data_IF_055217503766
#
_entry.id   IF_055217503766
#
_cell.length_a   1.000
_cell.length_b   1.000
_cell.length_c   1.000
_cell.angle_alpha   90.00
_cell.angle_beta   90.00
_cell.angle_gamma   90.00
#
_symmetry.space_group_name_H-M   'P 1'
#
loop_
_entity.id
_entity.type
_entity.pdbx_description
1 polymer ?
#
# COMPACT_ATOMS: atom_id res chain seq x y z
N UNK A 1 -3.71 27.19 -35.51
CA UNK A 1 -3.77 26.79 -33.45
C UNK A 1 -2.32 25.78 -33.64
N UNK A 2 -1.63 25.97 -32.88
CA UNK A 2 -0.42 24.24 -32.32
C UNK A 2 -1.14 23.90 -31.44
N UNK A 3 -1.70 22.42 -31.73
CA UNK A 3 -2.44 21.70 -30.71
C UNK A 3 -0.74 21.18 -29.90
N UNK A 4 -1.21 21.97 -28.64
CA UNK A 4 0.26 21.15 -27.83
C UNK A 4 -0.75 19.79 -27.44
N UNK A 5 0.14 18.99 -27.22
CA UNK A 5 -0.16 17.69 -26.50
C UNK A 5 0.27 18.03 -24.99
N UNK A 6 -0.51 17.50 -24.28
CA UNK A 6 0.37 17.31 -22.87
C UNK A 6 0.93 15.68 -22.57
N UNK A 7 2.30 15.59 -22.73
CA UNK A 7 3.14 14.64 -22.37
C UNK A 7 2.63 13.27 -21.69
N UNK A 8 2.89 12.32 -21.80
CA UNK A 8 1.84 11.00 -20.51
C UNK A 8 2.58 10.49 -20.01
N UNK A 9 2.49 9.73 -18.93
CA UNK A 9 3.15 8.82 -18.14
C UNK A 9 1.93 7.60 -17.45
N UNK A 10 2.66 6.17 -17.59
CA UNK A 10 1.96 5.48 -16.57
C UNK A 10 2.80 4.94 -15.24
N UNK A 11 2.19 5.26 -14.35
CA UNK A 11 2.16 4.58 -12.72
C UNK A 11 1.59 3.30 -13.03
N UNK A 12 2.82 2.31 -12.58
CA UNK A 12 2.47 0.88 -12.23
C UNK A 12 2.41 0.07 -10.95
N UNK A 13 1.41 -0.17 -10.08
CA UNK A 13 1.26 -0.28 -8.97
C UNK A 13 1.53 -2.32 -9.20
N UNK A 14 2.27 -2.47 -7.98
CA UNK A 14 2.90 -3.47 -8.02
C UNK A 14 2.41 -4.17 -6.24
N UNK A 15 1.92 -5.39 -5.96
CA UNK A 15 1.59 -6.46 -4.96
C UNK A 15 2.61 -6.43 -3.77
N UNK A 16 4.06 -6.22 -4.17
CA UNK A 16 5.14 -6.90 -3.35
C UNK A 16 5.11 -7.75 -2.54
N UNK A 17 5.17 -9.13 -3.03
CA UNK A 17 4.93 -10.52 -2.39
C UNK A 17 3.36 -10.32 -1.41
N UNK A 18 2.17 -9.43 -1.65
CA UNK A 18 0.84 -9.58 -1.44
C UNK A 18 0.30 -10.09 -2.92
N UNK A 19 -1.32 -10.10 -2.31
CA UNK A 19 -2.03 -10.35 -3.65
C UNK A 19 -2.86 -9.46 -3.99
N UNK A 20 -3.75 -9.36 -4.80
CA UNK A 20 -4.40 -8.45 -5.95
C UNK A 20 -3.61 -8.23 -7.29
N UNK A 21 -4.19 -7.49 -7.99
CA UNK A 21 -4.45 -7.41 -9.67
C UNK A 21 -3.15 -6.58 -9.70
N UNK A 22 -2.02 -6.39 -10.37
CA UNK A 22 -1.30 -5.19 -11.23
C UNK A 22 -2.14 -4.29 -11.48
N UNK A 23 -2.11 -2.74 -11.34
CA UNK A 23 -2.97 -2.25 -12.02
C UNK A 23 -2.04 -0.85 -12.61
N UNK A 24 -2.52 0.09 -13.43
CA UNK A 24 -1.45 0.91 -14.10
C UNK A 24 -3.07 2.21 -14.17
N UNK A 25 -2.48 3.31 -13.75
CA UNK A 25 -3.05 4.97 -13.98
C UNK A 25 -2.15 5.50 -15.04
N UNK A 26 -3.21 5.68 -15.85
CA UNK A 26 -2.35 7.05 -17.17
C UNK A 26 -2.48 8.43 -16.60
N UNK A 27 -1.57 9.41 -16.81
CA UNK A 27 -1.90 10.42 -16.15
C UNK A 27 -0.83 10.81 -17.25
N UNK A 28 -1.17 12.84 -16.85
CA UNK A 28 -0.30 13.95 -17.31
C UNK A 28 1.06 13.99 -16.60
N UNK A 29 2.10 14.30 -16.96
CA UNK A 29 3.95 14.48 -16.73
C UNK A 29 3.44 15.64 -15.41
N UNK A 30 4.25 15.83 -14.83
CA UNK A 30 3.71 17.31 -13.64
C UNK A 30 2.37 17.70 -13.20
N UNK A 31 1.88 16.80 -13.52
CA UNK A 31 -0.25 17.09 -12.62
C UNK A 31 0.26 15.95 -11.70
N UNK A 32 -0.36 15.98 -10.56
CA UNK A 32 -1.25 15.69 -9.65
C UNK A 32 -1.97 14.17 -9.76
N UNK A 33 -1.08 13.29 -9.23
CA UNK A 33 -1.92 12.09 -9.29
C UNK A 33 -2.16 11.64 -7.88
N UNK A 34 -3.97 11.26 -7.56
CA UNK A 34 -4.35 10.57 -6.29
C UNK A 34 -3.34 8.81 -6.52
N UNK A 35 -2.80 8.39 -5.15
CA UNK A 35 -2.82 6.96 -5.30
C UNK A 35 -3.81 6.06 -4.66
N UNK A 36 -4.10 4.85 -5.20
CA UNK A 36 -4.88 4.35 -4.33
C UNK A 36 -4.97 3.87 -3.28
N UNK A 37 -5.97 3.79 -2.67
CA UNK A 37 -5.67 3.23 -0.86
C UNK A 37 -6.14 1.99 -0.73
N UNK A 38 -6.57 1.50 -1.64
CA UNK A 38 -6.68 0.16 -1.69
C UNK A 38 -6.73 -0.83 -2.80
N UNK A 39 -6.65 -2.43 -2.92
CA UNK A 39 -6.24 -3.32 -4.28
C UNK A 39 -5.24 -4.07 -4.07
N UNK A 40 -4.40 -4.12 -3.12
CA UNK A 40 -3.70 -4.83 -2.82
C UNK A 40 -3.90 -5.25 -1.19
N UNK A 41 -3.22 -6.53 -0.65
CA UNK A 41 -3.55 -7.33 0.46
C UNK A 41 -2.43 -8.76 0.68
N UNK A 42 -2.04 -8.44 1.94
CA UNK A 42 -1.05 -9.46 2.27
C UNK A 42 -1.70 -10.48 3.71
N UNK A 43 -2.24 -11.30 3.90
CA UNK A 43 -2.95 -12.17 4.94
C UNK A 43 -1.79 -11.61 6.13
N UNK A 44 -2.59 -11.31 7.71
CA UNK A 44 -1.58 -10.87 8.29
C UNK A 44 -1.00 -10.01 8.60
N UNK A 45 -1.01 -8.79 8.00
CA UNK A 45 -0.12 -7.69 7.40
C UNK A 45 -1.50 -6.65 7.14
N UNK A 46 -0.78 -4.76 7.53
CA UNK A 46 -1.49 -4.32 7.31
C UNK A 46 -0.57 -3.31 5.85
N UNK A 47 -1.57 -3.47 4.87
CA UNK A 47 -0.72 -2.09 3.60
C UNK A 47 -0.70 -0.56 4.11
N UNK A 48 0.31 -0.63 4.53
CA UNK A 48 0.95 1.20 4.57
C UNK A 48 0.80 2.12 3.83
N UNK A 49 1.94 1.97 2.63
CA UNK A 49 1.63 2.67 1.30
C UNK A 49 2.49 1.96 0.22
N UNK A 50 3.31 3.22 -0.73
CA UNK A 50 3.88 2.73 -1.69
C UNK A 50 5.36 2.91 -1.81
N UNK A 51 5.93 2.50 -2.26
CA UNK A 51 7.39 2.67 -2.66
C UNK A 51 8.19 2.33 -4.06
N UNK A 52 8.71 3.05 -4.43
CA UNK A 52 9.55 3.27 -5.83
C UNK A 52 10.58 1.59 -5.36
N UNK A 53 11.25 1.17 -4.64
CA UNK A 53 11.74 -0.37 -4.23
C UNK A 53 11.20 -1.16 -3.37
N UNK A 54 10.71 -2.74 -4.10
CA UNK A 54 10.06 -3.64 -3.53
C UNK A 54 10.93 -4.05 -2.01
N UNK A 55 12.02 -3.51 -1.63
CA UNK A 55 12.89 -3.89 -0.40
C UNK A 55 11.88 -2.52 0.86
N UNK A 56 11.37 -2.03 0.80
CA UNK A 56 10.66 -0.51 1.05
C UNK A 56 12.03 0.23 1.18
N UNK A 57 13.19 0.49 0.44
CA UNK A 57 13.96 1.52 0.29
C UNK A 57 13.91 2.09 -0.09
N UNK A 58 13.72 3.82 0.31
CA UNK A 58 13.25 5.03 -0.84
C UNK A 58 12.20 5.25 -0.37
N UNK A 59 11.14 6.30 -1.29
CA UNK A 59 10.62 7.50 -0.81
C UNK A 59 9.37 6.76 -0.79
N UNK A 60 9.11 6.79 0.22
CA UNK A 60 7.10 6.43 0.82
C UNK A 60 6.49 7.20 0.32
N UNK A 61 5.51 6.76 -0.57
CA UNK A 61 4.10 7.43 -0.90
C UNK A 61 2.81 6.63 -0.09
N UNK A 62 1.65 8.15 0.57
CA UNK A 62 0.96 7.44 1.56
C UNK A 62 -0.28 7.21 0.50
N UNK A 63 -0.83 6.29 1.06
CA UNK A 63 -2.22 5.90 0.46
C UNK A 63 -3.31 7.17 0.31
N UNK A 64 -3.96 7.12 -0.95
CA UNK A 64 -4.75 8.32 -0.88
C UNK A 64 -4.26 9.37 -0.83
N UNK A 65 -2.80 9.88 -1.27
CA UNK A 65 -2.57 11.14 -1.19
C UNK A 65 -1.63 11.44 -2.82
N UNK A 66 -1.75 12.29 -3.30
CA UNK A 66 -1.75 13.03 -4.48
C UNK A 66 -0.23 13.75 -4.73
N UNK A 67 0.61 13.09 -5.49
CA UNK A 67 2.30 13.44 -5.63
C UNK A 67 1.94 13.91 -7.43
N UNK A 68 3.05 14.28 -7.69
CA UNK A 68 3.34 14.54 -8.82
C UNK A 68 4.46 13.99 -9.13
N UNK A 69 4.66 13.50 -10.52
CA UNK A 69 5.62 12.37 -11.01
C UNK A 69 6.14 13.21 -12.73
N UNK A 70 7.29 13.12 -13.04
CA UNK A 70 7.98 13.25 -14.22
C UNK A 70 8.13 12.44 -15.12
N UNK A 71 7.69 11.00 -14.72
CA UNK A 71 8.26 10.32 -15.51
C UNK A 71 7.44 8.79 -14.96
N UNK A 72 6.93 7.79 -16.05
CA UNK A 72 6.47 6.77 -15.50
C UNK A 72 7.68 5.74 -14.56
N UNK A 73 6.32 5.60 -13.77
CA UNK A 73 7.03 5.18 -12.32
C UNK A 73 6.43 3.95 -11.94
N UNK A 74 7.09 2.98 -11.33
CA UNK A 74 6.69 1.57 -10.64
C UNK A 74 6.59 2.09 -9.06
N UNK A 75 5.34 1.58 -8.53
CA UNK A 75 5.25 1.87 -6.99
C UNK A 75 4.64 0.07 -6.25
N UNK A 76 5.70 -0.51 -5.76
CA UNK A 76 5.75 -1.07 -5.17
C UNK A 76 4.65 -1.61 -3.58
N UNK A 77 3.71 -2.32 -3.20
CA UNK A 77 3.11 -2.01 -2.08
C UNK A 77 3.95 -2.55 -0.93
N UNK A 78 4.04 -1.31 0.47
CA UNK A 78 4.79 -2.21 2.11
C UNK A 78 3.75 -2.25 2.75
N UNK A 79 4.15 -3.42 3.41
CA UNK A 79 3.28 -3.72 4.24
C UNK A 79 4.11 -3.59 6.21
N UNK A 80 3.21 -3.86 7.03
CA UNK A 80 3.86 -4.46 8.19
C UNK A 80 3.07 -5.50 8.87
N UNK A 81 3.47 -6.55 9.65
CA UNK A 81 2.76 -7.27 9.94
C UNK A 81 2.66 -6.58 11.04
N UNK A 82 1.42 -7.99 11.22
CA UNK A 82 0.37 -7.53 12.69
C UNK A 82 0.61 -8.42 13.24
N UNK A 83 1.26 -7.78 14.58
CA UNK A 83 1.54 -8.37 15.71
C UNK A 83 0.19 -9.31 16.53
N UNK A 84 0.31 -10.43 16.85
CA UNK A 84 -0.59 -10.96 17.90
C UNK A 84 -0.58 -10.83 18.88
N UNK A 85 -1.38 -10.40 19.52
CA UNK A 85 -0.98 -10.31 21.20
C UNK A 85 -1.96 -11.77 21.77
N UNK A 86 -1.46 -12.61 22.33
CA UNK A 86 -2.41 -13.31 23.05
C UNK A 86 -2.14 -12.81 24.63
N UNK A 87 -3.61 -13.20 25.13
CA UNK A 87 -3.88 -12.23 26.10
C UNK A 87 -3.33 -13.78 26.55
N UNK A 88 -3.25 -14.57 27.65
CA UNK A 88 -3.17 -15.53 28.84
C UNK A 88 -3.82 -14.50 29.57
N UNK A 89 -5.26 -15.47 29.95
CA UNK A 89 -5.95 -14.81 31.40
C UNK A 89 -5.39 -16.42 32.23
N UNK A 90 -4.43 -16.11 32.86
CA UNK A 90 -4.48 -17.04 33.85
C UNK A 90 -6.38 -17.04 34.44
N UNK A 91 -6.67 -18.34 34.47
CA UNK A 91 -7.99 -18.67 35.13
C UNK A 91 -7.86 -18.86 36.78
N UNK A 92 -8.28 -17.76 37.21
CA UNK A 92 -8.48 -17.56 38.66
C UNK A 92 -10.36 -18.12 38.81
N UNK A 93 -10.76 -19.06 38.70
CA UNK A 93 -11.66 -19.93 38.85
C UNK A 93 -12.95 -19.71 37.65
N UNK A 94 -12.39 -20.51 36.31
CA UNK A 94 -13.54 -20.86 35.30
C UNK A 94 -13.74 -20.03 34.09
N UNK A 95 -13.29 -20.93 33.31
CA UNK A 95 -13.67 -20.54 31.94
C UNK A 95 -13.09 -19.39 31.14
N UNK A 96 -11.39 -19.90 30.76
CA UNK A 96 -10.79 -19.44 30.33
C UNK A 96 -10.80 -19.80 28.68
N UNK A 97 -11.53 -18.50 27.86
CA UNK A 97 -11.78 -18.26 26.48
C UNK A 97 -10.54 -17.67 25.40
N UNK A 98 -9.58 -18.38 25.30
CA UNK A 98 -8.65 -17.59 24.46
C UNK A 98 -9.02 -16.48 23.57
N UNK A 99 -8.65 -15.51 23.94
CA UNK A 99 -9.06 -14.18 23.03
C UNK A 99 -7.84 -14.16 21.84
N UNK A 100 -8.23 -13.78 20.55
CA UNK A 100 -7.06 -13.33 19.94
C UNK A 100 -7.60 -11.58 20.03
N UNK A 101 -6.63 -10.83 20.06
CA UNK A 101 -6.93 -9.45 19.52
C UNK A 101 -5.31 -8.91 18.30
N UNK A 102 -6.01 -8.39 17.05
CA UNK A 102 -4.89 -7.94 16.47
C UNK A 102 -5.41 -6.18 16.65
N UNK A 103 -3.75 -5.44 16.77
CA UNK A 103 -4.07 -4.13 16.79
C UNK A 103 -4.49 -3.37 15.39
N UNK A 104 -5.42 -2.26 15.76
CA UNK A 104 -6.07 -2.06 14.74
C UNK A 104 -4.80 -1.06 13.62
#
# INVERSE_FOLDING_TARGET
>A
MVKVTAAKGTLTFGSNDGSGRRQKKIFTLGKKVTLPKTGFDRKGYKFLNYTVATNGKGKKYRLGKAYTFKKSTTLWAQYRKLENYTIQIAANQGFGKNITLHEQ
#
